data_IF_661624328025
#
_entry.id   IF_661624328025
#
_cell.length_a   1.000
_cell.length_b   1.000
_cell.length_c   1.000
_cell.angle_alpha   90.00
_cell.angle_beta   90.00
_cell.angle_gamma   90.00
#
_symmetry.space_group_name_H-M   'P 1'
#
loop_
_entity.id
_entity.type
_entity.pdbx_description
1 polymer ?
#
# COMPACT_ATOMS: atom_id res chain seq x y z
N UNK A 1 13.91 -8.90 -3.92
CA UNK A 1 13.72 -8.92 -2.28
C UNK A 1 15.01 -8.27 -2.01
N UNK A 2 14.90 -7.29 -1.22
CA UNK A 2 16.07 -6.27 -0.68
C UNK A 2 17.81 -6.94 -0.34
N UNK A 3 17.01 -8.46 0.04
CA UNK A 3 18.31 -9.37 -0.30
C UNK A 3 19.27 -9.49 -1.39
N UNK A 4 18.40 -9.79 -2.69
CA UNK A 4 19.01 -10.05 -3.58
C UNK A 4 19.87 -8.60 -3.82
N UNK A 5 19.06 -7.57 -4.04
CA UNK A 5 20.08 -6.50 -3.95
C UNK A 5 20.79 -5.87 -3.32
N UNK A 6 20.98 -6.27 -1.99
CA UNK A 6 22.31 -6.56 -1.22
C UNK A 6 23.51 -7.55 -1.88
N UNK A 7 22.98 -8.91 -2.02
CA UNK A 7 24.14 -9.54 -2.73
C UNK A 7 24.89 -9.07 -4.12
N UNK A 8 23.89 -8.82 -4.61
CA UNK A 8 24.20 -7.79 -6.52
C UNK A 8 25.42 -7.19 -5.88
N UNK A 9 24.77 -5.86 -4.96
CA UNK A 9 25.98 -4.69 -4.31
C UNK A 9 26.55 -5.20 -4.29
N UNK A 10 26.93 -5.91 -2.60
CA UNK A 10 28.40 -6.75 -2.60
C UNK A 10 29.36 -7.26 -3.32
N UNK A 11 28.92 -8.32 -4.73
CA UNK A 11 29.14 -8.71 -5.65
C UNK A 11 30.00 -7.83 -6.83
N UNK A 12 29.17 -6.91 -6.97
CA UNK A 12 29.74 -5.36 -7.76
C UNK A 12 31.00 -4.55 -6.78
N UNK A 13 30.85 -4.60 -5.28
CA UNK A 13 31.78 -3.88 -4.70
C UNK A 13 33.02 -4.25 -4.80
N UNK A 14 32.74 -5.99 -4.38
CA UNK A 14 34.10 -6.76 -4.64
C UNK A 14 34.83 -6.83 -5.84
N UNK A 15 34.19 -7.02 -6.65
CA UNK A 15 34.69 -7.16 -8.12
C UNK A 15 35.27 -5.44 -8.45
N UNK A 16 35.01 -4.35 -7.96
CA UNK A 16 35.48 -3.25 -8.50
C UNK A 16 36.95 -2.63 -6.81
N UNK A 17 37.24 -3.49 -6.27
CA UNK A 17 38.17 -3.13 -5.01
C UNK A 17 37.36 -2.52 -3.92
N UNK A 18 36.10 -2.23 -3.60
CA UNK A 18 35.04 -1.87 -2.76
C UNK A 18 34.74 -2.52 -1.55
N UNK A 19 35.33 -2.21 -0.11
CA UNK A 19 34.26 -2.54 1.19
C UNK A 19 33.15 -1.67 1.20
N UNK A 20 32.07 -2.52 1.55
CA UNK A 20 30.54 -2.02 2.21
C UNK A 20 31.20 -1.86 3.64
N UNK A 21 30.42 -0.51 3.93
CA UNK A 21 31.07 -0.32 5.37
C UNK A 21 29.72 0.08 5.64
N UNK A 22 28.68 0.16 5.07
CA UNK A 22 27.05 0.49 5.48
C UNK A 22 26.36 0.25 5.13
N UNK A 23 24.83 -0.19 5.66
CA UNK A 23 23.98 -0.27 4.57
C UNK A 23 22.48 0.02 5.11
N UNK A 24 21.96 1.09 4.40
CA UNK A 24 20.67 1.42 4.48
C UNK A 24 19.39 1.10 3.70
N UNK A 25 18.54 0.28 4.02
CA UNK A 25 17.88 -0.15 3.87
C UNK A 25 16.35 0.04 4.38
N UNK A 26 15.16 0.77 3.10
CA UNK A 26 14.23 0.55 3.93
C UNK A 26 12.86 -0.22 2.99
N UNK A 27 12.84 -1.55 3.83
CA UNK A 27 11.97 -2.52 3.29
C UNK A 27 10.30 -1.98 3.04
N UNK A 28 9.88 -2.95 1.94
CA UNK A 28 8.51 -2.68 1.65
C UNK A 28 8.22 -0.89 1.79
N UNK A 29 8.82 -0.51 1.70
CA UNK A 29 8.53 1.05 1.48
C UNK A 29 8.82 1.40 -0.55
N UNK A 30 7.66 2.59 -0.47
CA UNK A 30 7.59 2.81 -2.04
C UNK A 30 8.80 3.82 -2.69
N UNK A 31 9.03 3.93 -3.39
CA UNK A 31 10.53 4.79 -4.18
C UNK A 31 10.27 6.16 -4.52
N UNK A 32 8.57 6.73 -4.57
CA UNK A 32 7.85 7.55 -5.10
C UNK A 32 7.80 8.84 -4.25
N UNK A 33 8.13 8.85 -3.08
CA UNK A 33 8.80 9.72 -2.60
C UNK A 33 9.58 9.99 -1.47
N UNK A 34 10.17 11.21 -0.86
CA UNK A 34 11.60 10.86 0.90
C UNK A 34 10.66 10.48 1.77
N UNK A 35 9.17 10.97 1.95
CA UNK A 35 8.49 10.57 2.70
C UNK A 35 7.92 9.39 2.69
N UNK A 36 8.71 8.43 4.59
CA UNK A 36 8.61 7.06 4.88
C UNK A 36 9.70 6.30 4.57
N UNK A 37 11.13 7.32 3.93
CA UNK A 37 12.06 6.69 3.93
C UNK A 37 13.43 6.85 4.80
N UNK A 38 13.24 6.42 5.99
CA UNK A 38 13.74 6.73 6.93
C UNK A 38 15.35 6.62 6.80
N UNK A 39 15.52 5.57 6.22
CA UNK A 39 16.94 4.89 6.10
C UNK A 39 17.71 5.83 4.69
N UNK A 40 16.54 6.15 3.79
CA UNK A 40 17.11 7.17 2.75
C UNK A 40 17.38 8.85 3.16
N UNK A 41 16.84 8.91 4.53
CA UNK A 41 16.62 10.07 4.51
C UNK A 41 18.30 10.33 5.47
N UNK A 42 18.04 9.35 6.77
CA UNK A 42 19.83 8.93 7.26
C UNK A 42 20.57 8.72 6.64
N UNK A 43 20.55 8.53 5.28
CA UNK A 43 21.81 8.73 4.30
C UNK A 43 22.16 9.80 3.60
N UNK A 44 21.41 10.98 3.72
CA UNK A 44 21.58 11.99 2.98
C UNK A 44 22.03 12.93 4.37
N UNK A 45 21.37 12.82 5.61
CA UNK A 45 22.14 13.53 6.76
C UNK A 45 23.18 13.42 7.20
N UNK A 46 23.80 11.77 6.80
CA UNK A 46 25.51 11.17 7.51
C UNK A 46 26.21 11.64 6.37
N UNK A 47 25.39 12.03 4.88
CA UNK A 47 26.38 12.63 3.71
C UNK A 47 26.67 13.97 4.05
N UNK A 48 25.83 14.58 4.02
CA UNK A 48 25.64 16.42 4.20
C UNK A 48 26.58 16.63 5.32
N UNK A 49 26.15 15.92 6.62
CA UNK A 49 26.97 16.07 7.92
C UNK A 49 28.25 15.72 8.07
N UNK A 50 29.28 15.53 6.53
CA UNK A 50 30.35 14.97 7.09
C UNK A 50 30.87 13.84 7.75
N UNK A 51 30.03 13.51 7.79
CA UNK A 51 30.03 11.94 9.11
C UNK A 51 30.13 10.58 8.29
N UNK A 52 30.07 10.70 6.80
CA UNK A 52 30.21 9.53 6.53
C UNK A 52 31.75 9.15 6.27
N UNK A 53 32.09 7.91 6.69
CA UNK A 53 33.44 7.44 6.31
C UNK A 53 33.69 6.62 5.04
N UNK A 54 32.97 6.69 4.04
CA UNK A 54 32.82 6.19 3.02
C UNK A 54 32.77 7.55 2.02
N UNK A 55 33.55 7.08 0.73
CA UNK A 55 33.71 7.79 -0.72
C UNK A 55 33.09 7.66 -1.98
N UNK A 56 31.50 6.82 -1.57
CA UNK A 56 30.74 6.85 -2.38
C UNK A 56 29.48 5.79 -2.27
N UNK A 57 28.39 6.17 -2.95
CA UNK A 57 27.22 5.36 -2.77
C UNK A 57 27.38 4.26 -4.02
N UNK A 58 26.63 2.82 -3.59
CA UNK A 58 26.75 1.87 -4.23
C UNK A 58 24.76 1.70 -4.40
N UNK A 59 24.23 1.64 -5.47
CA UNK A 59 22.80 1.60 -5.41
C UNK A 59 22.32 0.43 -6.53
N UNK A 60 21.49 -0.33 -6.30
CA UNK A 60 21.21 -1.64 -7.53
C UNK A 60 20.83 -1.24 -8.71
N UNK A 61 19.64 -0.56 -8.96
CA UNK A 61 19.32 0.50 -9.92
C UNK A 61 18.77 1.79 -9.72
N UNK A 62 18.47 2.88 -10.77
CA UNK A 62 18.00 4.09 -11.11
C UNK A 62 16.92 3.97 -10.31
N UNK A 63 15.96 2.90 -10.39
CA UNK A 63 14.73 2.92 -9.37
C UNK A 63 14.71 2.57 -7.97
N UNK A 64 16.09 2.37 -7.12
CA UNK A 64 15.67 2.40 -6.05
C UNK A 64 16.39 3.59 -5.45
N UNK A 65 17.11 3.77 -6.34
CA UNK A 65 17.40 5.60 -5.35
C UNK A 65 15.76 6.52 -5.39
N UNK A 66 15.53 6.55 -6.62
CA UNK A 66 14.15 6.85 -6.31
C UNK A 66 13.12 7.30 -7.44
N UNK A 67 12.20 6.88 -7.49
CA UNK A 67 11.42 7.05 -8.21
C UNK A 67 10.37 7.75 -7.80
N UNK A 68 10.72 8.98 -7.97
CA UNK A 68 10.07 10.27 -7.53
C UNK A 68 9.00 10.74 -8.67
N UNK A 69 7.94 11.50 -8.32
CA UNK A 69 7.21 11.99 -9.61
C UNK A 69 8.05 12.91 -9.75
N UNK A 70 8.67 13.66 -9.16
CA UNK A 70 9.43 14.89 -9.81
C UNK A 70 10.84 13.98 -9.98
N UNK A 71 11.54 14.11 -11.52
CA UNK A 71 12.60 13.47 -12.11
C UNK A 71 13.67 14.84 -11.76
N UNK A 72 13.94 16.11 -11.13
CA UNK A 72 14.92 16.65 -11.07
C UNK A 72 14.55 16.48 -9.13
N UNK A 73 13.85 15.54 -8.36
CA UNK A 73 13.67 15.59 -6.66
C UNK A 73 15.23 14.34 -6.83
N UNK A 74 15.02 13.33 -7.56
CA UNK A 74 15.99 12.42 -7.49
C UNK A 74 17.41 12.71 -8.09
N UNK A 75 18.22 13.85 -9.12
CA UNK A 75 18.91 14.67 -9.71
C UNK A 75 19.36 15.24 -8.47
N UNK A 76 18.25 15.88 -7.77
CA UNK A 76 18.80 16.95 -6.57
C UNK A 76 19.49 16.05 -5.47
N UNK A 77 19.36 14.96 -5.25
CA UNK A 77 19.65 14.54 -3.97
C UNK A 77 21.04 13.65 -4.43
N UNK A 78 20.72 13.17 -5.73
CA UNK A 78 22.41 12.59 -6.23
C UNK A 78 23.22 13.61 -6.19
N UNK A 79 23.02 14.93 -6.69
CA UNK A 79 23.67 16.03 -6.56
C UNK A 79 24.21 16.50 -5.40
N UNK A 80 24.01 16.05 -4.38
CA UNK A 80 23.79 16.23 -2.59
C UNK A 80 24.98 15.56 -2.36
N UNK A 81 24.75 14.29 -2.84
CA UNK A 81 25.97 13.07 -2.41
C UNK A 81 26.85 13.52 -3.13
N UNK A 82 27.22 13.99 -4.72
CA UNK A 82 27.94 14.19 -5.27
C UNK A 82 28.86 15.63 -4.69
N UNK A 83 28.01 16.67 -4.29
CA UNK A 83 28.86 17.48 -3.73
C UNK A 83 29.79 17.02 -1.96
N UNK A 84 29.02 16.73 -1.81
CA UNK A 84 29.54 16.11 -0.52
C UNK A 84 30.89 14.82 -0.66
N UNK A 85 31.20 14.96 -2.05
CA UNK A 85 32.20 13.68 -2.04
C UNK A 85 31.81 12.44 -2.28
N UNK A 86 30.43 12.19 -1.93
CA UNK A 86 30.17 10.53 -2.05
C UNK A 86 29.17 10.13 -3.43
N UNK A 87 30.05 10.14 -4.27
CA UNK A 87 28.86 10.28 -5.58
C UNK A 87 28.36 8.62 -5.64
N UNK A 88 27.18 8.27 -6.23
CA UNK A 88 26.36 7.48 -6.70
C UNK A 88 26.52 6.63 -8.00
N UNK A 89 26.70 5.51 -7.74
CA UNK A 89 27.02 4.54 -8.37
C UNK A 89 26.20 3.27 -8.53
N UNK A 90 25.14 3.12 -9.80
CA UNK A 90 23.98 1.77 -10.16
C UNK A 90 25.08 0.49 -10.46
N UNK A 91 24.93 -0.23 -9.29
CA UNK A 91 25.02 -1.67 -9.92
C UNK A 91 24.66 -2.52 -11.16
N UNK A 92 23.70 -2.12 -11.32
CA UNK A 92 22.62 -3.05 -12.68
C UNK A 92 22.45 -2.25 -13.40
N UNK A 93 23.04 -0.57 -13.88
CA UNK A 93 22.65 -0.51 -14.97
C UNK A 93 23.87 -0.67 -15.95
N UNK A 94 23.46 -0.46 -17.17
CA UNK A 94 23.97 -0.79 -18.14
C UNK A 94 25.27 0.61 -18.52
N UNK A 95 24.78 1.39 -17.87
CA UNK A 95 26.08 2.32 -17.73
C UNK A 95 26.73 2.85 -16.89
N UNK A 96 27.79 3.59 -16.69
CA UNK A 96 28.78 4.23 -15.79
C UNK A 96 27.71 5.45 -15.21
N UNK A 97 27.98 5.74 -14.13
CA UNK A 97 27.46 7.36 -13.82
C UNK A 97 28.79 7.81 -13.30
N UNK A 98 29.35 7.88 -14.57
CA UNK A 98 30.35 8.65 -14.61
C UNK A 98 30.36 10.43 -14.86
N UNK A 99 29.20 10.83 -14.93
CA UNK A 99 28.36 12.19 -15.09
C UNK A 99 28.82 13.29 -16.79
N UNK A 100 28.98 11.63 -17.46
CA UNK A 100 29.17 11.46 -19.12
C UNK A 100 27.56 12.41 -19.50
N UNK A 101 27.15 13.14 -20.17
CA UNK A 101 26.32 13.38 -21.13
C UNK A 101 25.22 12.34 -21.31
N UNK A 102 26.06 11.72 -21.93
CA UNK A 102 25.08 10.45 -22.36
C UNK A 102 24.45 8.87 -20.80
N UNK A 103 25.46 9.28 -19.84
CA UNK A 103 25.18 8.72 -18.75
C UNK A 103 23.62 9.63 -17.96
N UNK A 104 23.60 11.03 -18.45
CA UNK A 104 22.83 11.82 -18.05
C UNK A 104 21.39 11.69 -18.74
N UNK A 105 21.44 11.44 -20.06
CA UNK A 105 20.32 11.04 -20.88
C UNK A 105 20.27 9.93 -20.49
N UNK A 106 20.43 8.91 -20.58
CA UNK A 106 19.80 7.18 -19.86
C UNK A 106 19.46 7.55 -18.71
N UNK A 107 20.13 8.20 -17.41
CA UNK A 107 19.37 8.44 -16.64
C UNK A 107 17.99 9.22 -16.34
N UNK A 108 17.91 9.78 -17.20
CA UNK A 108 16.79 11.34 -17.28
C UNK A 108 15.98 10.42 -17.74
N UNK A 109 16.19 9.18 -18.72
CA UNK A 109 15.24 8.42 -19.59
C UNK A 109 14.73 7.38 -18.30
N UNK A 110 15.26 6.30 -18.02
CA UNK A 110 15.14 5.57 -17.10
C UNK A 110 14.18 5.89 -15.54
N UNK A 111 14.49 7.25 -15.38
CA UNK A 111 13.66 7.86 -14.26
C UNK A 111 12.07 8.16 -14.60
N UNK A 112 12.36 9.18 -15.88
CA UNK A 112 10.91 9.03 -16.13
C UNK A 112 9.94 8.10 -17.10
N UNK A 113 10.75 6.60 -17.40
CA UNK A 113 10.28 5.43 -17.83
C UNK A 113 9.23 4.98 -16.43
N UNK A 114 10.19 4.71 -15.34
CA UNK A 114 9.80 4.19 -14.28
C UNK A 114 9.05 4.97 -13.61
N UNK A 115 8.83 6.19 -13.34
CA UNK A 115 7.57 7.21 -12.95
C UNK A 115 6.44 6.96 -13.68
N UNK A 116 6.56 7.14 -15.02
CA UNK A 116 5.42 6.78 -15.90
C UNK A 116 4.59 5.41 -15.83
N UNK A 117 5.65 4.32 -15.92
CA UNK A 117 5.03 2.88 -15.51
C UNK A 117 4.47 2.90 -14.15
N UNK A 118 4.63 3.21 -13.34
CA UNK A 118 4.09 3.60 -11.99
C UNK A 118 2.62 3.92 -12.09
N UNK A 119 2.80 5.07 -12.78
CA UNK A 119 1.58 5.98 -12.92
C UNK A 119 0.54 4.86 -13.87
N UNK A 120 0.77 4.41 -14.83
CA UNK A 120 0.06 3.49 -15.87
C UNK A 120 -0.67 2.62 -15.28
N UNK A 121 0.53 1.76 -14.54
CA UNK A 121 -0.21 0.28 -13.58
C UNK A 121 -0.83 1.01 -12.87
N UNK A 122 -0.93 2.33 -11.80
CA UNK A 122 -1.76 2.34 -11.07
C UNK A 122 -3.27 2.79 -11.68
N UNK A 123 -3.22 3.58 -12.39
CA UNK A 123 -4.31 3.92 -13.70
C UNK A 123 -4.87 2.65 -13.72
N UNK A 124 -4.49 1.27 -14.28
CA UNK A 124 -4.77 0.01 -14.89
C UNK A 124 -5.57 -1.08 -13.99
N UNK A 125 -4.87 -0.34 -12.58
CA UNK A 125 -5.30 -1.82 -11.65
C UNK A 125 -6.57 -0.58 -10.85
N UNK A 126 -6.48 0.27 -10.85
CA UNK A 126 -7.65 1.47 -10.28
C UNK A 126 -9.14 0.86 -11.18
N UNK A 127 -8.62 1.35 -12.45
CA UNK A 127 -9.86 0.88 -13.58
C UNK A 127 -10.03 -0.91 -13.20
N UNK A 128 -9.48 -1.81 -13.44
CA UNK A 128 -9.64 -3.25 -13.19
C UNK A 128 -10.57 -3.24 -11.77
N UNK A 129 -10.43 -2.52 -10.87
CA UNK A 129 -10.73 -2.62 -9.26
C UNK A 129 -12.46 -2.13 -9.63
N UNK A 130 -12.30 -0.65 -10.30
CA UNK A 130 -13.78 -0.36 -10.14
C UNK A 130 -14.42 -1.21 -10.96
N UNK A 131 -13.88 -2.19 -12.34
CA UNK A 131 -14.78 -2.95 -13.44
C UNK A 131 -15.66 -3.83 -12.63
N UNK A 132 -14.61 -4.61 -11.62
CA UNK A 132 -15.34 -6.11 -10.85
C UNK A 132 -15.69 -5.61 -9.82
N UNK A 133 -15.73 -3.91 -8.71
CA UNK A 133 -16.59 -3.20 -8.34
C UNK A 133 -17.78 -3.56 -9.04
N UNK A 134 -18.03 -3.11 -9.72
CA UNK A 134 -19.63 -3.10 -10.61
C UNK A 134 -20.01 -3.96 -10.99
N UNK A 135 -19.17 -4.73 -11.08
CA UNK A 135 -19.81 -6.53 -11.36
C UNK A 135 -20.28 -6.88 -10.15
N UNK A 136 -20.09 -6.43 -8.80
CA UNK A 136 -20.79 -6.51 -7.57
C UNK A 136 -19.45 -7.36 -6.89
N UNK A 137 -18.23 -7.58 -7.44
CA UNK A 137 -17.02 -8.08 -6.81
C UNK A 137 -16.38 -7.69 -5.07
N UNK A 138 -16.04 -7.74 -4.23
CA UNK A 138 -15.85 -7.54 -3.47
C UNK A 138 -14.33 -7.33 -3.59
N UNK A 139 -13.87 -5.90 -3.49
CA UNK A 139 -12.65 -5.38 -3.56
C UNK A 139 -11.51 -4.81 -2.46
N UNK A 140 -11.77 -5.49 -1.42
CA UNK A 140 -10.73 -5.37 -0.21
C UNK A 140 -11.79 -4.40 1.00
N UNK A 141 -10.73 -4.80 1.99
CA UNK A 141 -11.58 -4.07 3.15
C UNK A 141 -11.90 -5.06 3.88
N UNK A 142 -12.82 -4.84 5.08
CA UNK A 142 -13.81 -5.59 5.72
C UNK A 142 -14.85 -5.63 5.51
N UNK A 143 -15.71 -7.06 5.84
CA UNK A 143 -16.89 -7.32 5.05
C UNK A 143 -17.48 -6.31 6.10
N UNK A 144 -17.63 -6.16 7.37
CA UNK A 144 -18.86 -5.51 8.34
C UNK A 144 -19.15 -6.48 8.89
N UNK A 145 -19.91 -6.14 10.16
CA UNK A 145 -20.98 -6.64 10.90
C UNK A 145 -22.18 -7.60 10.45
N UNK A 146 -22.36 -8.93 10.34
CA UNK A 146 -23.33 -9.59 9.88
C UNK A 146 -22.95 -10.13 8.34
N UNK A 147 -21.73 -9.80 7.82
CA UNK A 147 -21.28 -10.23 6.44
C UNK A 147 -20.25 -11.07 6.30
N UNK A 148 -19.77 -11.93 5.25
CA UNK A 148 -19.06 -12.18 5.36
C UNK A 148 -17.88 -12.82 3.85
N UNK A 149 -16.91 -12.69 3.83
CA UNK A 149 -16.49 -12.74 2.31
C UNK A 149 -15.97 -14.13 1.96
N UNK A 150 -16.90 -14.58 0.90
CA UNK A 150 -17.42 -15.79 -0.11
C UNK A 150 -16.27 -15.96 -1.13
N UNK A 151 -15.84 -16.97 -1.27
CA UNK A 151 -15.01 -17.10 -2.43
C UNK A 151 -15.04 -17.73 -3.46
N UNK A 152 -15.26 -17.45 -4.64
CA UNK A 152 -15.98 -18.10 -5.99
C UNK A 152 -14.96 -18.06 -7.20
N UNK A 153 -15.51 -19.08 -7.94
CA UNK A 153 -14.90 -19.46 -8.88
C UNK A 153 -15.03 -18.79 -10.21
N UNK A 154 -14.75 -19.02 -11.10
CA UNK A 154 -14.65 -18.06 -12.51
C UNK A 154 -16.51 -18.33 -13.05
N UNK A 155 -17.17 -19.59 -12.84
CA UNK A 155 -18.29 -20.10 -12.61
C UNK A 155 -19.35 -19.20 -11.73
N UNK A 156 -18.77 -19.04 -10.90
CA UNK A 156 -20.02 -18.44 -9.22
C UNK A 156 -20.22 -19.48 -8.62
N UNK A 157 -19.38 -20.57 -8.56
CA UNK A 157 -19.46 -22.01 -7.76
C UNK A 157 -18.69 -20.92 -6.61
N UNK A 158 -19.31 -21.47 -5.25
CA UNK A 158 -18.73 -21.57 -3.65
C UNK A 158 -17.70 -22.35 -3.75
N UNK A 159 -16.45 -21.71 -3.20
CA UNK A 159 -15.52 -22.11 -2.87
C UNK A 159 -15.12 -22.38 -1.57
N UNK A 160 -15.97 -21.59 -0.59
CA UNK A 160 -15.88 -21.43 1.13
C UNK A 160 -15.67 -20.21 1.72
N UNK A 161 -15.85 -19.47 2.92
CA UNK A 161 -15.74 -18.34 3.06
C UNK A 161 -14.57 -18.48 3.57
N UNK A 162 -14.14 -16.76 3.31
CA UNK A 162 -12.70 -16.65 3.53
C UNK A 162 -12.56 -15.99 5.39
N UNK A 163 -11.43 -16.38 5.79
CA UNK A 163 -11.40 -16.31 7.82
C UNK A 163 -11.26 -14.94 7.48
N UNK A 164 -10.67 -14.01 8.56
CA UNK A 164 -9.88 -13.07 8.70
C UNK A 164 -8.72 -13.08 8.60
N UNK A 165 -8.21 -12.35 7.65
CA UNK A 165 -6.78 -12.20 7.26
C UNK A 165 -6.48 -13.01 5.85
N UNK A 166 -7.29 -14.30 5.50
CA UNK A 166 -7.18 -14.74 4.27
C UNK A 166 -7.56 -14.07 2.82
N UNK A 167 -6.76 -14.27 1.95
CA UNK A 167 -6.61 -14.13 0.68
C UNK A 167 -7.28 -14.93 -0.24
N UNK A 168 -7.08 -14.40 -1.64
CA UNK A 168 -7.43 -15.71 -2.61
C UNK A 168 -6.55 -16.28 -2.95
N UNK A 169 -5.74 -16.94 -3.21
CA UNK A 169 -4.86 -17.73 -4.00
C UNK A 169 -4.57 -17.66 -5.68
N UNK A 170 -6.07 -18.06 -6.08
CA UNK A 170 -5.72 -18.04 -7.65
C UNK A 170 -6.48 -16.85 -8.30
N UNK A 171 -5.59 -16.25 -9.06
CA UNK A 171 -6.12 -14.99 -9.85
C UNK A 171 -7.51 -14.86 -10.17
N UNK A 172 -8.25 -15.86 -10.87
CA UNK A 172 -9.38 -15.77 -11.71
C UNK A 172 -10.15 -15.86 -10.42
N UNK A 173 -10.07 -16.81 -9.19
CA UNK A 173 -10.90 -16.30 -8.56
C UNK A 173 -11.61 -15.15 -7.78
N UNK A 174 -12.74 -15.08 -7.42
CA UNK A 174 -13.50 -13.65 -7.10
C UNK A 174 -14.09 -14.09 -5.93
N UNK A 175 -14.09 -12.73 -4.72
CA UNK A 175 -14.50 -12.73 -3.84
C UNK A 175 -15.91 -12.17 -4.07
N UNK A 176 -17.30 -12.32 -3.28
CA UNK A 176 -17.91 -11.40 -2.99
C UNK A 176 -18.60 -11.27 -1.22
N UNK A 177 -19.65 -10.78 -1.21
CA UNK A 177 -20.15 -10.56 0.11
C UNK A 177 -21.68 -10.67 0.05
N UNK A 178 -21.58 -12.43 1.13
CA UNK A 178 -22.56 -12.70 1.64
C UNK A 178 -22.94 -12.66 3.26
N UNK A 179 -23.91 -12.63 3.43
CA UNK A 179 -25.03 -12.89 5.00
C UNK A 179 -24.10 -13.70 5.47
N UNK A 180 -23.24 -13.31 6.92
CA UNK A 180 -22.93 -13.70 7.60
C UNK A 180 -23.96 -14.43 8.89
N UNK A 181 -23.87 -14.88 9.95
CA UNK A 181 -24.97 -16.01 10.79
C UNK A 181 -25.99 -14.52 11.37
N UNK A 182 -27.03 -15.43 11.65
CA UNK A 182 -28.16 -15.07 11.93
C UNK A 182 -28.66 -14.26 12.87
N UNK A 183 -27.73 -14.42 14.13
CA UNK A 183 -27.79 -12.95 15.00
C UNK A 183 -27.23 -12.08 15.19
N UNK A 184 -26.16 -11.93 14.01
CA UNK A 184 -25.46 -10.72 13.68
C UNK A 184 -26.32 -10.03 12.68
N UNK A 185 -27.06 -10.96 12.15
CA UNK A 185 -27.80 -9.81 10.90
C UNK A 185 -29.10 -9.82 11.47
N UNK A 186 -29.55 -10.41 12.58
CA UNK A 186 -30.84 -9.76 13.45
C UNK A 186 -30.45 -8.31 14.37
N UNK A 187 -28.86 -8.47 14.58
CA UNK A 187 -28.29 -7.32 15.16
C UNK A 187 -27.99 -6.08 14.57
N UNK A 188 -28.29 -6.17 13.08
CA UNK A 188 -28.22 -5.22 12.08
C UNK A 188 -29.71 -4.58 11.56
N UNK A 189 -30.68 -6.01 12.04
CA UNK A 189 -31.88 -5.30 11.21
C UNK A 189 -32.52 -4.63 12.52
N UNK A 190 -32.31 -4.75 14.33
CA UNK A 190 -32.63 -4.45 14.69
C UNK A 190 -32.00 -2.85 15.33
N UNK A 191 -30.77 -2.91 14.69
CA UNK A 191 -30.40 -1.00 14.72
C UNK A 191 -31.04 -0.18 13.89
N UNK A 192 -31.43 -1.02 12.69
CA UNK A 192 -31.63 0.15 11.58
C UNK A 192 -33.44 0.10 12.47
N UNK A 193 -34.23 -0.73 12.74
CA UNK A 193 -35.24 -0.82 13.19
C UNK A 193 -35.57 0.09 14.47
N UNK A 194 -34.70 0.50 15.50
CA UNK A 194 -34.63 1.14 16.64
C UNK A 194 -34.42 1.91 16.14
N UNK A 195 -33.55 2.76 15.31
CA UNK A 195 -33.13 3.92 14.72
C UNK A 195 -34.34 4.77 13.95
N UNK A 196 -34.72 3.74 13.29
CA UNK A 196 -35.68 4.41 12.06
C UNK A 196 -37.06 4.87 12.57
N UNK A 197 -37.32 3.29 13.46
CA UNK A 197 -38.85 3.37 13.86
C UNK A 197 -39.35 3.86 15.06
N UNK A 198 -38.01 3.21 15.94
CA UNK A 198 -38.31 3.72 17.19
C UNK A 198 -37.47 5.09 17.96
N UNK A 199 -36.91 5.64 16.78
CA UNK A 199 -36.28 7.24 17.06
C UNK A 199 -35.29 7.07 17.76
N UNK A 200 -34.74 5.91 18.32
CA UNK A 200 -33.72 5.55 19.19
C UNK A 200 -32.42 6.28 19.15
N UNK A 201 -31.75 7.54 19.82
CA UNK A 201 -30.50 7.60 19.83
C UNK A 201 -29.04 6.47 19.44
N UNK A 202 -28.08 6.76 18.68
CA UNK A 202 -27.56 5.80 18.29
C UNK A 202 -26.41 5.22 19.67
N UNK A 203 -26.29 6.30 20.87
CA UNK A 203 -25.36 6.04 21.87
C UNK A 203 -26.52 5.00 22.65
N UNK A 204 -27.75 5.37 22.34
CA UNK A 204 -28.74 4.22 23.64
C UNK A 204 -29.06 3.08 22.85
N UNK A 205 -29.13 2.99 21.34
CA UNK A 205 -29.15 1.61 20.64
C UNK A 205 -27.45 0.72 20.80
N UNK A 206 -26.33 1.45 21.14
CA UNK A 206 -25.62 0.98 21.45
C UNK A 206 -25.41 0.20 23.14
N UNK A 207 -25.77 1.00 23.74
CA UNK A 207 -25.96 0.35 25.93
C UNK A 207 -26.91 -0.64 25.20
N UNK A 208 -27.95 -0.67 24.67
CA UNK A 208 -28.96 -1.60 24.82
C UNK A 208 -28.66 -3.31 24.11
N UNK A 209 -27.47 -2.71 22.85
CA UNK A 209 -26.82 -4.27 22.52
C UNK A 209 -25.44 -4.80 23.43
N UNK A 210 -25.21 -3.56 24.15
CA UNK A 210 -23.99 -4.03 25.13
C UNK A 210 -24.78 -4.99 26.49
N UNK A 211 -25.71 -3.97 26.58
CA UNK A 211 -26.34 -4.95 28.11
C UNK A 211 -26.87 -6.35 28.00
N UNK A 212 -27.27 -6.67 25.84
CA UNK A 212 -27.40 -7.96 26.24
C UNK A 212 -26.02 -9.09 25.76
N UNK A 213 -25.22 -7.86 26.22
CA UNK A 213 -23.67 -9.07 25.98
C UNK A 213 -23.26 -9.07 24.49
N UNK A 214 -23.82 -8.72 23.60
CA UNK A 214 -23.60 -8.90 22.47
C UNK A 214 -22.33 -7.77 21.42
N UNK A 215 -21.33 -8.77 21.12
CA UNK A 215 -19.80 -8.12 20.54
C UNK A 215 -20.13 -7.30 19.04
N UNK A 216 -19.02 -6.82 19.27
CA UNK A 216 -19.13 -6.25 17.37
C UNK A 216 -18.11 -7.46 16.89
N UNK A 217 -17.57 -7.42 15.87
CA UNK A 217 -16.97 -8.56 14.43
C UNK A 217 -15.39 -8.30 15.13
N UNK A 218 -15.13 -7.96 16.07
CA UNK A 218 -13.80 -7.42 16.79
C UNK A 218 -13.29 -7.76 18.40
N UNK A 219 -14.38 -8.17 18.37
CA UNK A 219 -14.89 -8.83 19.79
C UNK A 219 -15.07 -7.47 20.99
N UNK A 220 -15.59 -6.44 20.52
CA UNK A 220 -15.63 -4.91 21.18
C UNK A 220 -17.15 -4.67 21.36
N UNK A 221 -17.15 -3.93 22.97
CA UNK A 221 -18.24 -3.21 23.04
C UNK A 221 -18.51 -2.51 21.78
N UNK A 222 -19.95 -2.28 22.06
CA UNK A 222 -20.89 -1.46 20.56
C UNK A 222 -20.10 -0.09 21.86
N UNK A 223 -20.14 1.17 20.42
CA UNK A 223 -20.40 2.76 20.76
C UNK A 223 -21.33 3.42 19.57
N UNK A 224 -21.65 4.41 20.01
CA UNK A 224 -21.96 5.53 19.38
C UNK A 224 -21.67 5.23 18.09
N UNK A 225 -19.99 5.19 17.67
CA UNK A 225 -19.79 5.39 16.56
C UNK A 225 -19.48 4.26 15.76
N UNK A 226 -20.04 2.89 16.15
CA UNK A 226 -19.47 1.39 16.07
C UNK A 226 -21.61 1.16 14.43
N UNK A 227 -22.29 1.72 15.88
CA UNK A 227 -23.50 2.09 15.37
C UNK A 227 -24.09 2.94 14.18
N UNK A 228 -23.31 4.40 14.64
CA UNK A 228 -23.22 5.32 13.06
C UNK A 228 -22.76 5.13 11.60
N UNK A 229 -21.72 3.93 12.01
CA UNK A 229 -20.70 3.30 11.07
C UNK A 229 -22.13 2.38 10.13
N UNK A 230 -22.74 1.43 10.75
CA UNK A 230 -23.22 0.54 10.26
C UNK A 230 -24.62 1.22 9.47
N UNK A 231 -25.04 1.92 10.14
CA UNK A 231 -26.39 3.44 9.29
C UNK A 231 -25.72 3.52 8.06
N UNK A 232 -24.77 4.08 7.70
CA UNK A 232 -23.84 4.76 7.02
C UNK A 232 -23.68 3.96 5.88
N UNK A 233 -23.10 2.37 6.09
CA UNK A 233 -22.86 1.59 5.12
C UNK A 233 -23.63 1.38 4.11
N UNK A 234 -23.47 1.44 2.90
CA UNK A 234 -24.51 1.52 2.02
C UNK A 234 -24.46 -0.32 1.53
N UNK A 235 -23.55 -0.58 1.75
CA UNK A 235 -23.98 -2.17 1.40
C UNK A 235 -24.49 -2.69 2.56
N UNK A 236 -25.27 -2.45 3.21
CA UNK A 236 -26.18 -3.39 3.87
C UNK A 236 -27.96 -2.76 3.30
N UNK A 237 -28.03 -2.24 2.49
CA UNK A 237 -28.62 -2.04 1.10
C UNK A 237 -28.69 -2.66 -0.42
N UNK A 238 -27.61 -3.71 -0.19
CA UNK A 238 -27.25 -3.87 -1.00
C UNK A 238 -26.18 -3.33 -2.39
N UNK A 239 -25.60 -2.21 -2.31
CA UNK A 239 -24.55 -1.48 -2.90
C UNK A 239 -23.32 -2.15 -2.67
N UNK A 240 -22.58 -2.30 -3.28
CA UNK A 240 -21.16 -2.92 -3.30
C UNK A 240 -20.03 -1.18 -3.88
N UNK A 241 -19.83 -0.52 -2.69
CA UNK A 241 -19.34 0.62 -3.11
C UNK A 241 -17.39 0.70 -2.85
N UNK A 242 -16.94 0.67 -3.93
CA UNK A 242 -15.34 1.11 -4.06
C UNK A 242 -14.65 2.40 -3.85
N UNK A 243 -13.39 2.28 -3.31
CA UNK A 243 -12.82 3.78 -3.48
C UNK A 243 -13.50 5.05 -3.38
N UNK A 244 -14.29 5.25 -2.19
CA UNK A 244 -15.48 6.52 -1.86
C UNK A 244 -14.42 7.85 -1.49
N UNK A 245 -13.35 7.36 -0.87
CA UNK A 245 -11.86 8.13 -0.76
C UNK A 245 -10.83 7.86 -0.98
N UNK A 246 -9.86 8.95 -2.40
CA UNK A 246 -8.97 8.25 -2.75
C UNK A 246 -7.74 9.40 -1.48
N UNK A 247 -6.57 8.59 -1.45
CA UNK A 247 -6.12 9.27 -0.31
C UNK A 247 -4.57 9.41 -1.75
N UNK A 248 -4.62 8.71 -2.32
CA UNK A 248 -3.39 8.70 -3.47
C UNK A 248 -3.61 9.70 -4.26
N UNK A 249 -2.27 10.57 -4.74
CA UNK A 249 -1.68 10.92 -5.93
C UNK A 249 -2.91 12.20 -5.90
N UNK A 250 -3.74 12.84 -5.08
CA UNK A 250 -4.10 14.09 -5.16
C UNK A 250 -3.41 15.12 -5.90
N UNK A 251 -3.43 15.12 -6.98
CA UNK A 251 -2.91 16.78 -7.92
C UNK A 251 -4.09 17.71 -7.05
#
# INVERSE_FOLDING_TARGET
STENQTIAIKQYAEAHGMVVVKIYADEGKSGLNAEGREQFRKLLIDVQGHHAAYRGILVYDVSRWGRFQDTDESAHYEYLCTQAGAPVSYCAEPFDNDGTPMAAVFKNFKRSMDGEFSRVLSTKVFIGQCNLAGRGFHQGGTPGYGLRRELINEQRESKGLLQSGEHKSIQTDRVILVRGPAEEVAVVHRIYHDFVENGRPERAIANAVNDEGLLTDLGKAWTRGTVHQIKKKKKYIGNNVYNRRSFKLKQ
#
